data_IF_010931474997
#
_entry.id   IF_010931474997
#
_cell.length_a   1.000
_cell.length_b   1.000
_cell.length_c   1.000
_cell.angle_alpha   90.00
_cell.angle_beta   90.00
_cell.angle_gamma   90.00
#
_symmetry.space_group_name_H-M   'P 1'
#
loop_
_entity.id
_entity.type
_entity.pdbx_description
1 polymer ?
#
# COMPACT_ATOMS: atom_id res chain seq x y z
N UNK A 1 -4.44 -11.43 -0.38
CA UNK A 1 -4.15 -11.63 1.14
C UNK A 1 -3.58 -10.40 1.56
N UNK A 2 -4.19 -9.81 3.17
CA UNK A 2 -3.64 -8.38 3.49
C UNK A 2 -2.83 -8.88 4.81
N UNK A 3 -1.45 -8.07 4.30
CA UNK A 3 0.15 -8.29 5.36
C UNK A 3 -0.04 -7.01 5.98
N UNK A 4 0.46 -6.97 7.53
CA UNK A 4 0.77 -5.82 7.98
C UNK A 4 2.36 -5.48 8.02
N UNK A 5 3.12 -5.93 6.57
CA UNK A 5 3.87 -5.96 6.61
C UNK A 5 4.37 -5.95 5.16
N UNK A 6 5.38 -4.78 4.71
CA UNK A 6 5.84 -4.51 2.90
C UNK A 6 6.70 -5.49 2.90
N UNK A 7 6.82 -6.33 1.60
CA UNK A 7 7.29 -7.04 1.53
C UNK A 7 8.04 -6.97 -0.55
N UNK A 8 8.65 -7.76 -0.78
CA UNK A 8 8.60 -7.67 -2.49
C UNK A 8 7.57 -8.15 -3.20
N UNK A 9 6.99 -9.09 -2.83
CA UNK A 9 5.85 -9.47 -3.50
C UNK A 9 4.71 -8.74 -3.16
N UNK A 10 4.74 -7.48 -2.48
CA UNK A 10 4.17 -6.33 -2.13
C UNK A 10 3.60 -5.40 -3.08
N UNK A 11 2.32 -5.40 -4.43
CA UNK A 11 1.87 -4.59 -5.13
C UNK A 11 1.81 -3.34 -5.09
N UNK A 12 1.03 -3.33 -3.95
CA UNK A 12 0.17 -2.03 -3.64
C UNK A 12 0.20 -1.96 -1.74
N UNK A 13 0.62 -0.61 -1.47
CA UNK A 13 0.70 -0.36 0.08
C UNK A 13 -0.35 0.69 0.06
N UNK A 14 -1.41 0.09 0.66
CA UNK A 14 -2.51 1.15 0.99
C UNK A 14 -2.38 2.00 2.35
N UNK A 15 -2.54 3.37 2.05
CA UNK A 15 -1.67 3.83 3.54
C UNK A 15 -3.41 5.33 3.51
N UNK A 16 -3.34 4.85 4.72
CA UNK A 16 -4.49 5.56 5.67
C UNK A 16 -3.76 7.46 5.79
N UNK A 17 -4.16 8.33 7.00
CA UNK A 17 -4.27 9.33 7.33
C UNK A 17 -2.59 9.57 8.13
N UNK A 18 -1.73 8.00 8.60
CA UNK A 18 -0.56 8.23 9.29
C UNK A 18 -0.18 6.83 8.84
N UNK A 19 0.75 6.10 7.90
CA UNK A 19 1.47 5.82 7.47
C UNK A 19 2.77 5.19 8.25
N UNK A 20 2.71 4.80 9.50
CA UNK A 20 3.91 4.83 10.14
C UNK A 20 5.11 4.88 9.49
N UNK A 21 6.56 5.32 10.08
CA UNK A 21 7.80 5.74 8.79
C UNK A 21 8.29 4.34 8.20
N UNK A 22 8.10 3.25 9.38
CA UNK A 22 9.21 1.98 8.47
C UNK A 22 8.31 1.12 7.27
N UNK A 23 6.80 1.23 7.10
CA UNK A 23 5.91 1.13 5.84
C UNK A 23 6.17 2.15 4.80
N UNK A 24 6.08 3.81 4.59
CA UNK A 24 6.24 4.40 3.90
C UNK A 24 7.91 4.37 3.15
N UNK A 25 8.41 4.24 3.80
CA UNK A 25 9.96 4.31 3.67
C UNK A 25 10.63 2.45 3.53
N UNK A 26 9.76 1.72 3.42
CA UNK A 26 10.09 0.55 2.55
C UNK A 26 9.28 -0.22 1.96
N UNK A 27 8.03 0.56 1.31
CA UNK A 27 7.11 0.88 0.07
C UNK A 27 8.67 1.45 -0.79
N UNK A 28 8.87 3.05 -0.51
CA UNK A 28 9.41 3.78 -1.34
C UNK A 28 11.03 2.52 -2.04
N UNK A 29 11.61 2.01 -1.05
CA UNK A 29 12.67 1.11 -1.38
C UNK A 29 12.58 0.10 -2.26
N UNK A 30 11.17 -0.96 -1.77
CA UNK A 30 10.94 -2.07 -2.89
C UNK A 30 10.50 -1.49 -4.24
N UNK A 31 10.01 -0.23 -3.97
CA UNK A 31 9.19 0.97 -5.38
C UNK A 31 7.62 0.12 -5.26
N UNK A 32 6.73 -0.42 -4.19
CA UNK A 32 6.00 -0.48 -3.90
C UNK A 32 4.73 0.37 -4.24
N UNK A 33 4.01 0.12 -5.12
CA UNK A 33 2.95 1.85 -5.35
C UNK A 33 2.16 1.85 -4.47
N UNK A 34 2.18 3.01 -3.86
CA UNK A 34 0.96 3.29 -2.74
C UNK A 34 -0.40 4.21 -3.06
N UNK A 35 -1.20 3.48 -2.87
CA UNK A 35 -2.71 3.94 -2.89
C UNK A 35 -3.62 4.49 -1.78
N UNK A 36 -4.53 5.30 -1.36
CA UNK A 36 -5.41 5.43 -0.64
C UNK A 36 -6.19 4.82 -0.01
N UNK A 37 -7.18 5.30 0.79
CA UNK A 37 -8.54 4.38 0.62
C UNK A 37 -9.41 4.97 -0.76
N UNK A 38 -9.53 5.71 -1.14
CA UNK A 38 -10.35 5.96 -2.82
C UNK A 38 -10.00 4.97 -3.54
N UNK A 39 -8.19 5.19 -4.19
CA UNK A 39 -7.56 4.44 -5.15
C UNK A 39 -7.88 3.08 -4.36
N UNK A 40 -7.76 2.04 -3.32
CA UNK A 40 -8.11 1.13 -3.12
C UNK A 40 -9.91 0.59 -3.52
N UNK A 41 -10.59 1.73 -3.12
CA UNK A 41 -11.99 1.15 -3.40
C UNK A 41 -12.25 1.40 -4.81
N UNK A 42 -11.77 2.61 -5.84
CA UNK A 42 -11.50 2.39 -7.06
C UNK A 42 -11.39 1.37 -7.84
N UNK A 43 -10.29 0.32 -7.04
CA UNK A 43 -9.79 -0.66 -8.08
C UNK A 43 -10.79 -1.90 -7.78
N UNK A 44 -11.39 -2.08 -6.52
CA UNK A 44 -12.60 -2.73 -6.59
C UNK A 44 -13.88 -2.25 -7.07
N UNK A 45 -14.40 -1.44 -6.90
CA UNK A 45 -15.72 -1.21 -7.66
C UNK A 45 -15.50 -0.93 -9.43
N UNK A 46 -14.38 -1.22 -9.98
CA UNK A 46 -13.83 -1.45 -11.69
C UNK A 46 -14.06 -3.09 -11.72
N UNK A 47 -14.03 -3.98 -10.81
CA UNK A 47 -13.59 -5.10 -11.05
C UNK A 47 -15.04 -6.23 -10.88
#
# INVERSE_FOLDING_TARGET
>A
KVTGSVSRNTDYLVAGADPGASKATRAQELGTETLDEEGLMALLDGA
#
